data_IF_617244831770
#
_entry.id   IF_617244831770
#
_cell.length_a   1.000
_cell.length_b   1.000
_cell.length_c   1.000
_cell.angle_alpha   90.00
_cell.angle_beta   90.00
_cell.angle_gamma   90.00
#
_symmetry.space_group_name_H-M   'P 1'
#
loop_
_entity.id
_entity.type
_entity.pdbx_description
1 polymer ?
#
# COMPACT_ATOMS: atom_id res chain seq x y z
N UNK A 1 -1.21 17.00 22.07
CA UNK A 1 -1.07 16.07 20.81
C UNK A 1 -2.64 15.50 21.10
N UNK A 2 -3.29 15.72 20.02
CA UNK A 2 -5.12 14.93 19.95
C UNK A 2 -4.49 13.68 19.44
N UNK A 3 -5.52 13.17 20.19
CA UNK A 3 -5.71 11.49 19.95
C UNK A 3 -6.68 11.01 18.46
N UNK A 4 -5.66 10.17 17.63
CA UNK A 4 -6.24 10.38 16.30
C UNK A 4 -7.60 9.35 16.21
N UNK A 5 -7.60 8.82 17.28
CA UNK A 5 -8.91 7.60 17.62
C UNK A 5 -10.17 8.50 18.44
N UNK A 6 -9.88 9.49 18.55
CA UNK A 6 -11.18 10.19 19.00
C UNK A 6 -12.33 9.89 18.68
N UNK A 7 -12.92 9.12 17.46
CA UNK A 7 -13.98 8.85 17.06
C UNK A 7 -14.34 7.33 16.81
N UNK A 8 -13.76 6.79 17.23
CA UNK A 8 -13.78 5.40 17.55
C UNK A 8 -14.71 5.05 19.06
N UNK A 9 -16.36 4.66 18.81
CA UNK A 9 -16.79 4.46 19.59
C UNK A 9 -16.23 2.60 19.85
N UNK A 10 -15.83 2.43 20.73
CA UNK A 10 -15.29 1.02 21.72
C UNK A 10 -16.40 0.31 21.77
N UNK A 11 -17.35 -0.43 21.11
CA UNK A 11 -18.35 -1.90 21.32
C UNK A 11 -17.07 -2.76 21.47
N UNK A 12 -16.51 -3.49 22.27
CA UNK A 12 -16.16 -4.74 22.37
C UNK A 12 -17.10 -5.61 22.16
N UNK A 13 -18.17 -6.07 21.38
CA UNK A 13 -18.91 -7.54 21.63
C UNK A 13 -18.21 -8.82 21.16
N UNK A 14 -17.95 -9.16 22.48
CA UNK A 14 -17.24 -10.11 22.18
C UNK A 14 -18.15 -11.36 21.52
N UNK A 15 -17.62 -11.95 20.20
CA UNK A 15 -17.90 -13.66 20.29
C UNK A 15 -16.64 -14.35 20.41
N UNK A 16 -17.58 -15.41 21.14
CA UNK A 16 -16.38 -16.88 21.55
C UNK A 16 -16.71 -17.52 20.40
N UNK A 17 -15.87 -17.72 19.75
CA UNK A 17 -15.25 -18.12 18.57
C UNK A 17 -14.03 -19.78 18.98
N UNK A 18 -14.32 -20.35 19.16
CA UNK A 18 -13.38 -21.22 20.21
C UNK A 18 -12.28 -22.23 18.59
N UNK A 19 -11.61 -21.73 18.83
CA UNK A 19 -10.75 -22.06 17.88
C UNK A 19 -10.44 -23.49 18.74
N UNK A 20 -10.72 -24.85 18.06
CA UNK A 20 -10.25 -26.21 18.27
C UNK A 20 -8.55 -26.04 18.22
N UNK A 21 -7.67 -26.61 19.26
CA UNK A 21 -6.29 -26.51 19.48
C UNK A 21 -6.16 -27.69 18.31
N UNK A 22 -5.73 -28.02 17.25
CA UNK A 22 -5.02 -28.83 16.31
C UNK A 22 -4.12 -29.90 17.17
N UNK A 23 -4.02 -30.63 16.99
CA UNK A 23 -3.51 -31.70 18.39
C UNK A 23 -2.10 -31.86 17.63
N UNK A 24 -1.02 -31.31 16.64
CA UNK A 24 -0.01 -31.47 16.29
C UNK A 24 0.12 -29.58 15.20
N UNK A 25 0.92 -29.04 16.32
CA UNK A 25 0.94 -27.47 15.68
C UNK A 25 1.94 -27.77 14.57
N UNK A 26 2.02 -27.36 13.64
CA UNK A 26 2.90 -27.48 12.10
C UNK A 26 4.26 -27.30 12.17
N UNK A 27 5.15 -28.51 12.29
CA UNK A 27 6.73 -28.27 12.57
C UNK A 27 7.32 -27.26 11.04
N UNK A 28 7.79 -25.91 11.49
CA UNK A 28 8.24 -25.05 10.34
C UNK A 28 9.61 -25.43 10.52
N UNK A 29 10.33 -25.16 9.42
CA UNK A 29 11.95 -25.54 9.11
C UNK A 29 12.84 -24.93 10.49
N UNK A 30 13.47 -25.46 11.02
CA UNK A 30 14.12 -24.87 12.12
C UNK A 30 14.71 -23.48 11.76
N UNK A 31 15.46 -23.28 10.50
CA UNK A 31 16.56 -22.63 10.11
C UNK A 31 15.67 -21.33 8.81
N UNK A 32 15.78 -20.21 9.28
CA UNK A 32 15.08 -18.92 7.61
C UNK A 32 16.31 -19.22 6.96
N UNK A 33 15.89 -19.42 5.70
CA UNK A 33 16.12 -19.07 4.52
C UNK A 33 17.14 -17.91 4.90
N UNK A 34 18.70 -17.70 4.05
CA UNK A 34 18.90 -16.10 4.36
C UNK A 34 18.47 -15.49 2.58
N UNK A 35 18.29 -14.62 3.09
CA UNK A 35 17.48 -13.61 2.21
C UNK A 35 18.37 -12.34 1.39
N UNK A 36 19.40 -12.34 0.20
CA UNK A 36 19.43 -10.94 -0.43
C UNK A 36 19.24 -10.16 -1.28
N UNK A 37 19.18 -8.94 -0.73
CA UNK A 37 18.74 -7.85 -1.66
C UNK A 37 19.10 -7.23 -3.30
N UNK A 38 18.58 -6.88 -3.52
CA UNK A 38 19.33 -6.48 -5.10
C UNK A 38 19.20 -5.28 -5.42
N UNK A 39 20.54 -4.62 -6.79
CA UNK A 39 20.24 -3.23 -6.79
C UNK A 39 19.22 -2.62 -7.24
N UNK A 40 18.78 -1.63 -6.91
CA UNK A 40 17.30 -0.87 -7.38
C UNK A 40 17.12 -0.91 -9.25
N UNK A 41 16.33 -1.26 -9.88
CA UNK A 41 16.13 -0.86 -11.37
C UNK A 41 16.41 0.66 -11.50
N UNK A 42 17.01 0.95 -12.48
CA UNK A 42 17.92 2.41 -13.32
C UNK A 42 16.74 2.45 -14.30
N UNK A 43 16.73 3.95 -14.50
CA UNK A 43 16.21 4.68 -15.76
C UNK A 43 16.74 3.58 -17.10
N UNK A 44 18.01 3.65 -17.09
CA UNK A 44 18.56 3.21 -18.35
C UNK A 44 18.10 1.40 -18.23
N UNK A 45 17.20 0.94 -17.09
CA UNK A 45 17.38 -0.42 -17.43
C UNK A 45 15.90 -0.74 -17.93
N UNK A 46 15.13 0.57 -17.99
CA UNK A 46 13.81 0.78 -17.45
C UNK A 46 13.53 0.71 -19.27
N UNK A 47 14.27 0.76 -19.93
CA UNK A 47 13.96 0.61 -21.58
C UNK A 47 14.54 -0.06 -21.86
N UNK A 48 15.07 -1.26 -21.34
CA UNK A 48 15.31 -2.26 -22.17
C UNK A 48 14.27 -3.52 -21.16
N UNK A 49 13.37 -3.47 -20.70
CA UNK A 49 11.92 -3.98 -20.03
C UNK A 49 11.03 -3.23 -21.05
N UNK A 50 10.76 -2.14 -21.63
CA UNK A 50 9.83 -1.93 -21.35
C UNK A 50 9.93 -1.05 -22.92
N UNK A 51 9.12 -1.58 -23.94
CA UNK A 51 9.10 -1.62 -25.78
C UNK A 51 8.32 0.08 -25.60
N UNK A 52 9.15 0.99 -25.40
CA UNK A 52 9.38 2.55 -25.55
C UNK A 52 8.25 2.44 -27.20
N UNK A 53 7.08 2.32 -27.36
CA UNK A 53 6.62 2.63 -28.57
C UNK A 53 6.72 4.38 -29.21
N UNK A 54 8.29 4.17 -29.98
CA UNK A 54 8.68 5.20 -31.42
C UNK A 54 9.73 5.63 -31.58
N UNK A 55 10.11 5.09 -32.60
CA UNK A 55 11.03 5.86 -32.91
C UNK A 55 12.74 5.53 -33.17
N UNK A 56 12.94 4.93 -34.54
CA UNK A 56 14.41 4.09 -34.61
C UNK A 56 14.97 5.23 -34.00
N UNK A 57 16.31 5.09 -33.46
CA UNK A 57 17.86 5.56 -33.73
C UNK A 57 18.07 7.21 -32.97
N UNK A 58 16.90 7.98 -33.00
CA UNK A 58 17.68 9.18 -32.74
C UNK A 58 16.87 9.88 -31.59
N UNK A 59 15.70 8.88 -30.81
CA UNK A 59 14.73 9.74 -29.64
C UNK A 59 15.77 9.36 -28.56
N UNK A 60 16.77 8.95 -28.49
CA UNK A 60 17.96 8.51 -26.94
C UNK A 60 18.15 10.17 -26.12
N UNK A 61 18.05 10.89 -27.20
CA UNK A 61 18.54 12.26 -26.22
C UNK A 61 17.43 13.22 -26.08
N UNK A 62 16.64 12.60 -26.66
CA UNK A 62 15.19 13.85 -26.25
C UNK A 62 14.38 13.59 -24.87
N UNK A 63 14.58 11.98 -24.31
CA UNK A 63 14.40 11.72 -22.76
C UNK A 63 15.04 11.85 -21.50
N UNK A 64 16.30 12.47 -22.40
CA UNK A 64 17.52 13.09 -21.12
C UNK A 64 17.22 15.25 -20.85
N UNK A 65 16.24 15.17 -22.06
CA UNK A 65 15.95 16.73 -21.80
C UNK A 65 14.76 17.30 -21.19
N UNK A 66 13.94 16.51 -21.18
CA UNK A 66 12.42 17.04 -20.56
C UNK A 66 11.86 16.21 -19.91
N UNK A 67 11.07 15.47 -18.80
CA UNK A 67 10.39 14.26 -18.54
C UNK A 67 9.06 15.00 -18.96
N UNK A 68 8.13 16.26 -19.11
CA UNK A 68 6.84 16.61 -19.05
C UNK A 68 6.20 16.39 -20.38
N UNK A 69 6.24 15.22 -20.98
CA UNK A 69 6.09 15.18 -22.15
C UNK A 69 5.46 13.46 -22.52
N UNK A 70 3.93 12.98 -22.07
CA UNK A 70 3.46 11.93 -22.58
C UNK A 70 4.35 10.79 -22.18
N UNK A 71 4.61 10.28 -20.63
CA UNK A 71 4.90 9.06 -21.47
C UNK A 71 4.10 7.74 -21.80
N UNK A 72 4.37 7.40 -23.45
CA UNK A 72 4.39 6.37 -23.74
C UNK A 72 3.97 5.14 -23.32
N UNK A 73 2.49 4.26 -23.37
CA UNK A 73 2.44 3.41 -22.70
C UNK A 73 3.21 2.50 -22.89
N UNK A 74 3.67 1.72 -21.74
CA UNK A 74 4.60 1.08 -21.43
C UNK A 74 4.50 -0.76 -22.17
N UNK A 75 4.53 -1.31 -23.41
CA UNK A 75 4.45 -2.84 -23.61
C UNK A 75 5.09 -3.59 -23.32
N UNK A 76 4.85 -4.38 -22.44
CA UNK A 76 6.11 -5.59 -21.80
C UNK A 76 5.08 -6.78 -22.59
N UNK A 77 5.61 -7.53 -22.70
CA UNK A 77 5.38 -9.05 -22.72
C UNK A 77 5.18 -9.56 -21.13
N UNK A 78 4.19 -11.04 -20.66
CA UNK A 78 3.97 -11.60 -19.74
C UNK A 78 5.10 -11.60 -19.04
N UNK A 79 6.15 -12.10 -19.59
CA UNK A 79 7.26 -12.49 -18.89
C UNK A 79 8.21 -11.20 -18.84
N UNK A 80 8.45 -10.20 -19.40
CA UNK A 80 8.93 -8.87 -19.49
C UNK A 80 8.29 -8.39 -18.25
N UNK A 81 7.29 -7.93 -17.90
CA UNK A 81 6.70 -7.69 -16.48
C UNK A 81 7.20 -8.81 -15.58
N UNK A 82 6.86 -9.73 -15.99
CA UNK A 82 6.88 -10.58 -14.52
C UNK A 82 8.78 -10.79 -14.14
N UNK A 83 8.97 -10.50 -14.94
CA UNK A 83 11.04 -10.09 -14.67
C UNK A 83 10.85 -8.81 -13.99
N UNK A 84 10.82 -7.46 -14.36
CA UNK A 84 10.67 -6.49 -14.25
C UNK A 84 10.34 -6.56 -12.72
N UNK A 85 8.78 -7.00 -12.57
CA UNK A 85 8.31 -7.22 -11.13
C UNK A 85 9.64 -8.03 -10.08
N UNK A 86 10.48 -8.82 -10.72
CA UNK A 86 10.81 -9.36 -9.72
C UNK A 86 12.22 -8.61 -9.46
N UNK A 87 12.61 -8.06 -10.04
CA UNK A 87 14.07 -6.69 -10.25
C UNK A 87 13.15 -5.89 -9.40
N UNK A 88 11.99 -5.44 -9.29
CA UNK A 88 11.78 -4.08 -8.60
C UNK A 88 11.31 -5.04 -7.44
N UNK A 89 11.19 -6.01 -6.60
CA UNK A 89 11.09 -6.92 -5.26
C UNK A 89 12.13 -6.35 -4.95
N UNK A 90 13.56 -6.89 -5.49
CA UNK A 90 14.57 -7.58 -5.03
C UNK A 90 15.34 -6.20 -4.61
N UNK A 91 15.70 -5.56 -5.51
CA UNK A 91 16.41 -3.88 -5.58
C UNK A 91 15.73 -2.42 -5.37
N UNK A 92 14.12 -2.89 -5.46
CA UNK A 92 13.38 -1.46 -5.76
C UNK A 92 13.49 -0.63 -6.98
N UNK A 93 13.33 0.82 -6.84
CA UNK A 93 13.48 1.88 -8.12
C UNK A 93 14.38 3.02 -8.07
N UNK A 94 15.35 3.34 -8.87
CA UNK A 94 15.73 4.68 -8.35
C UNK A 94 14.84 5.59 -8.95
N UNK A 95 15.25 6.61 -7.90
CA UNK A 95 14.67 7.99 -7.83
C UNK A 95 14.01 8.66 -9.30
N UNK A 96 15.07 8.59 -10.06
CA UNK A 96 14.45 8.92 -11.82
C UNK A 96 13.78 8.13 -12.19
N UNK A 97 13.51 6.69 -12.50
CA UNK A 97 12.88 5.61 -12.77
C UNK A 97 11.12 5.26 -12.22
N UNK A 98 10.98 6.20 -10.34
CA UNK A 98 9.66 6.09 -10.14
C UNK A 98 8.87 6.82 -10.87
N UNK A 99 8.64 8.09 -11.34
CA UNK A 99 7.57 8.86 -12.11
C UNK A 99 6.74 7.53 -13.07
N UNK A 100 7.92 6.58 -13.86
CA UNK A 100 7.00 6.16 -14.78
C UNK A 100 6.94 4.61 -14.29
N UNK A 101 7.82 3.96 -13.07
CA UNK A 101 7.39 2.69 -12.93
C UNK A 101 6.65 2.66 -11.98
N UNK A 102 6.16 3.30 -11.37
CA UNK A 102 5.23 3.81 -10.40
C UNK A 102 3.68 4.08 -11.03
N UNK A 103 4.19 4.59 -12.09
CA UNK A 103 3.06 4.76 -13.10
C UNK A 103 2.27 3.60 -13.93
N UNK A 104 3.43 2.86 -14.32
CA UNK A 104 3.02 1.40 -14.54
C UNK A 104 2.73 0.27 -13.63
N UNK A 105 3.34 0.31 -12.82
CA UNK A 105 3.04 -1.12 -11.35
C UNK A 105 1.31 -0.79 -11.07
N UNK A 106 1.00 0.45 -11.16
CA UNK A 106 -0.24 1.14 -10.59
C UNK A 106 -1.60 1.25 -11.85
N UNK A 107 -1.17 1.38 -12.54
CA UNK A 107 -1.94 1.34 -13.71
C UNK A 107 -1.71 0.53 -14.90
N UNK A 108 -0.34 -0.23 -15.27
CA UNK A 108 -0.13 -0.77 -16.11
C UNK A 108 -0.42 -2.51 -16.11
N UNK A 109 0.21 -2.66 -15.24
CA UNK A 109 -0.36 -3.82 -14.89
C UNK A 109 -1.78 -4.56 -14.95
N UNK A 110 -2.00 -5.78 -15.20
CA UNK A 110 -3.47 -6.33 -15.91
C UNK A 110 -4.14 -7.07 -14.79
N UNK A 111 -3.69 -6.45 -13.75
CA UNK A 111 -4.79 -6.25 -12.19
C UNK A 111 -5.21 -5.22 -12.11
N UNK A 112 -4.96 -4.16 -12.87
CA UNK A 112 -6.03 -2.61 -13.12
C UNK A 112 -7.66 -2.95 -13.35
N UNK A 113 -8.14 -2.61 -11.95
CA UNK A 113 -9.50 -3.43 -12.62
C UNK A 113 -10.46 -2.53 -13.71
N UNK A 114 -11.53 -2.87 -14.08
CA UNK A 114 -12.68 -2.29 -15.23
C UNK A 114 -11.89 -1.62 -16.32
N UNK A 115 -11.20 -1.18 -16.31
CA UNK A 115 -10.53 -0.83 -17.98
C UNK A 115 -11.03 -1.48 -19.31
N UNK A 116 -12.42 -1.74 -19.24
CA UNK A 116 -12.93 -2.36 -20.61
C UNK A 116 -12.79 -1.86 -21.42
N UNK A 117 -12.82 -0.20 -21.97
CA UNK A 117 -12.80 0.38 -23.15
C UNK A 117 -11.48 0.44 -24.18
N UNK A 118 -10.28 -0.57 -23.40
CA UNK A 118 -8.94 -0.28 -24.42
C UNK A 118 -7.60 -1.53 -24.17
N UNK A 119 -8.39 -2.66 -24.27
CA UNK A 119 -7.61 -4.30 -24.69
C UNK A 119 -7.48 -3.70 -26.05
N UNK A 120 -6.83 -3.28 -26.76
CA UNK A 120 -5.97 -3.69 -28.55
C UNK A 120 -5.07 -2.23 -28.52
N UNK A 121 -3.71 -3.40 -28.67
CA UNK A 121 -2.64 -2.25 -29.53
C UNK A 121 -2.29 -0.66 -29.41
N UNK A 122 -1.19 -0.36 -30.00
CA UNK A 122 -0.05 0.72 -30.02
C UNK A 122 -0.86 1.82 -30.60
N UNK A 123 -1.64 1.54 -31.27
CA UNK A 123 -2.64 2.72 -31.69
C UNK A 123 -3.77 3.39 -30.62
N UNK A 124 -3.91 3.27 -29.29
CA UNK A 124 -4.68 3.16 -28.33
C UNK A 124 -4.38 3.44 -27.58
N UNK A 125 -2.93 4.32 -26.97
CA UNK A 125 -2.42 5.17 -26.14
C UNK A 125 -2.99 6.36 -26.51
N UNK A 126 -2.76 6.96 -27.06
CA UNK A 126 -3.20 8.14 -27.45
C UNK A 126 -4.77 8.29 -26.68
N UNK A 127 -5.19 7.38 -26.99
CA UNK A 127 -6.93 7.57 -26.50
C UNK A 127 -7.23 6.92 -25.07
N UNK A 128 -6.50 6.15 -24.69
CA UNK A 128 -6.05 6.34 -23.50
C UNK A 128 -5.35 7.22 -22.30
N UNK A 129 -4.71 8.33 -22.84
CA UNK A 129 -4.40 9.15 -22.36
C UNK A 129 -5.40 10.26 -22.49
N UNK A 130 -5.72 10.35 -23.78
CA UNK A 130 -7.29 11.33 -23.94
C UNK A 130 -8.55 11.00 -23.24
N UNK A 131 -8.64 9.85 -23.08
CA UNK A 131 -9.96 9.08 -21.79
C UNK A 131 -9.71 9.68 -20.50
N UNK A 132 -8.34 9.16 -19.75
CA UNK A 132 -8.06 9.46 -18.51
C UNK A 132 -7.87 11.39 -17.96
N UNK A 133 -7.56 12.18 -19.26
CA UNK A 133 -7.79 13.15 -18.99
C UNK A 133 -8.88 13.78 -18.87
N UNK A 134 -9.95 13.47 -19.80
CA UNK A 134 -11.32 13.85 -19.87
C UNK A 134 -12.41 13.33 -18.92
N UNK A 135 -11.56 11.94 -18.31
CA UNK A 135 -12.59 11.81 -17.16
C UNK A 135 -12.05 12.28 -15.90
N UNK A 136 -10.78 12.27 -15.58
CA UNK A 136 -10.98 13.40 -14.53
C UNK A 136 -11.18 14.70 -15.10
N UNK A 137 -11.05 15.08 -15.93
CA UNK A 137 -11.79 16.75 -15.82
C UNK A 137 -13.03 16.52 -15.66
N UNK A 138 -13.99 15.31 -15.83
CA UNK A 138 -15.25 15.25 -15.60
C UNK A 138 -15.56 15.25 -14.05
N UNK A 139 -14.76 14.27 -13.40
CA UNK A 139 -14.89 13.94 -12.21
C UNK A 139 -15.11 15.44 -11.34
N UNK A 140 -13.59 16.21 -11.71
CA UNK A 140 -13.07 17.30 -10.67
C UNK A 140 -14.71 18.27 -11.03
N UNK A 141 -15.11 18.39 -12.40
CA UNK A 141 -16.21 20.01 -12.79
C UNK A 141 -17.18 18.92 -11.40
N UNK A 142 -17.71 17.62 -10.82
CA UNK A 142 -18.75 17.58 -10.53
C UNK A 142 -18.20 18.25 -8.84
N UNK A 143 -17.34 18.04 -7.98
CA UNK A 143 -17.18 18.25 -7.08
C UNK A 143 -17.07 19.93 -7.43
N UNK A 144 -16.41 20.40 -8.23
CA UNK A 144 -15.81 21.96 -8.22
C UNK A 144 -17.35 23.03 -8.69
N UNK A 145 -18.10 22.97 -9.36
CA UNK A 145 -19.26 22.98 -9.96
C UNK A 145 -20.68 23.32 -8.13
N UNK A 146 -19.93 22.26 -7.36
CA UNK A 146 -20.88 22.60 -6.45
C UNK A 146 -21.11 24.01 -5.34
N UNK A 147 -21.89 24.94 -5.53
CA UNK A 147 -21.81 26.46 -5.30
C UNK A 147 -22.16 26.09 -3.45
N UNK A 148 -21.51 26.69 -2.81
CA UNK A 148 -21.70 26.71 -1.43
C UNK A 148 -23.28 26.76 -0.50
N UNK A 149 -24.20 27.41 -1.46
CA UNK A 149 -25.54 26.81 -1.14
C UNK A 149 -25.73 25.41 -1.72
N UNK A 150 -25.57 24.67 -1.94
CA UNK A 150 -25.49 23.39 -2.76
C UNK A 150 -24.69 22.40 -1.41
N UNK A 151 -23.34 22.44 -1.58
CA UNK A 151 -22.72 22.68 -0.13
C UNK A 151 -23.54 22.30 1.17
N UNK A 152 -23.85 23.41 1.67
CA UNK A 152 -24.61 23.59 2.82
C UNK A 152 -26.03 22.13 3.08
N UNK A 153 -26.52 22.18 1.82
CA UNK A 153 -27.66 20.96 1.97
C UNK A 153 -27.27 19.74 1.41
N UNK A 154 -25.76 19.68 1.29
CA UNK A 154 -25.68 18.41 1.08
C UNK A 154 -24.53 17.64 2.20
N UNK A 155 -24.89 17.22 3.15
CA UNK A 155 -23.81 16.90 4.28
C UNK A 155 -23.24 16.40 3.97
N UNK A 156 -23.00 14.86 3.13
CA UNK A 156 -21.97 14.31 3.09
C UNK A 156 -20.85 14.88 2.33
N UNK A 157 -21.31 15.52 1.33
CA UNK A 157 -19.86 16.15 0.60
C UNK A 157 -19.18 17.11 1.54
N UNK A 158 -20.23 17.45 2.35
CA UNK A 158 -19.63 18.36 3.33
C UNK A 158 -18.85 18.44 4.21
N UNK A 159 -19.20 17.16 5.06
CA UNK A 159 -18.30 16.58 6.09
C UNK A 159 -17.08 15.62 5.43
N UNK A 160 -17.12 15.07 4.43
CA UNK A 160 -16.33 14.69 3.87
C UNK A 160 -15.07 15.75 2.95
N UNK A 161 -15.55 16.82 2.87
CA UNK A 161 -14.70 17.83 2.66
C UNK A 161 -13.81 18.35 3.54
N UNK A 162 -14.48 18.59 4.60
CA UNK A 162 -14.36 19.51 6.12
C UNK A 162 -12.77 18.01 6.70
N UNK A 163 -13.46 16.86 6.03
CA UNK A 163 -12.24 15.66 7.01
C UNK A 163 -11.00 15.99 6.14
N UNK A 164 -11.41 15.68 4.49
CA UNK A 164 -10.21 16.06 3.34
C UNK A 164 -9.29 17.70 4.42
N UNK A 165 -10.05 18.63 4.17
CA UNK A 165 -9.26 20.02 4.92
C UNK A 165 -8.82 20.01 6.11
N UNK A 166 -8.97 19.08 6.96
CA UNK A 166 -8.43 18.80 8.56
C UNK A 166 -7.34 18.22 8.09
N UNK A 167 -6.93 16.75 7.45
CA UNK A 167 -5.66 16.15 7.14
C UNK A 167 -5.16 16.39 6.03
N UNK A 168 -5.27 17.23 5.16
CA UNK A 168 -4.45 18.42 4.26
C UNK A 168 -3.22 19.23 5.14
N UNK A 169 -4.38 20.14 6.23
CA UNK A 169 -3.77 20.73 6.65
C UNK A 169 -2.44 19.95 7.69
N UNK A 170 -2.16 18.89 8.05
CA UNK A 170 -1.69 18.58 9.11
C UNK A 170 -0.74 17.43 8.05
N UNK A 171 -0.99 17.14 6.66
CA UNK A 171 -0.34 16.31 6.13
C UNK A 171 1.23 16.33 5.79
N UNK A 172 2.00 15.56 6.51
CA UNK A 172 3.89 15.69 5.81
C UNK A 172 4.65 17.48 5.94
N UNK A 173 3.83 18.27 6.76
CA UNK A 173 4.74 19.80 6.90
C UNK A 173 5.94 19.50 6.85
N UNK A 174 6.81 18.70 7.28
CA UNK A 174 7.97 18.54 7.32
C UNK A 174 9.02 18.19 6.29
N UNK A 175 8.28 17.74 4.86
CA UNK A 175 8.62 17.50 3.65
C UNK A 175 8.51 18.83 2.83
N UNK A 176 9.30 18.96 2.38
CA UNK A 176 9.38 20.47 1.20
C UNK A 176 7.91 20.41 0.33
N UNK A 177 7.80 19.59 -0.16
CA UNK A 177 6.70 19.40 -0.93
C UNK A 177 5.03 20.30 -0.35
N UNK A 178 4.60 19.89 0.74
CA UNK A 178 4.48 19.91 1.72
C UNK A 178 4.19 21.57 3.21
N UNK A 179 5.91 21.91 3.24
CA UNK A 179 6.21 22.99 3.62
C UNK A 179 5.04 23.85 4.12
N UNK A 180 5.06 24.93 2.52
CA UNK A 180 4.03 26.10 2.18
C UNK A 180 2.24 25.54 2.90
N UNK A 181 1.73 26.13 3.46
CA UNK A 181 0.24 25.92 3.64
C UNK A 181 -0.76 26.20 3.00
N UNK A 182 0.22 27.08 1.47
CA UNK A 182 -0.36 27.55 0.51
C UNK A 182 0.38 27.22 -1.12
N UNK A 183 1.03 26.00 -0.63
CA UNK A 183 1.81 25.10 -1.50
C UNK A 183 0.90 24.67 -2.95
N UNK A 184 1.47 24.40 -3.94
CA UNK A 184 0.71 23.27 -5.20
C UNK A 184 0.52 22.29 -4.62
N UNK A 185 1.15 21.54 -3.60
CA UNK A 185 1.12 20.08 -3.33
C UNK A 185 0.11 19.84 -3.01
N UNK A 186 -0.32 20.84 -2.00
CA UNK A 186 -1.66 20.52 -0.75
C UNK A 186 -3.08 20.96 -1.63
N UNK A 187 -2.77 22.38 -2.35
CA UNK A 187 -4.27 22.37 -3.64
C UNK A 187 -4.24 21.02 -4.09
N UNK A 188 -2.85 20.45 -4.95
CA UNK A 188 -3.73 19.07 -5.29
C UNK A 188 -3.99 18.14 -4.61
N UNK A 189 -3.26 17.59 -3.59
CA UNK A 189 -3.47 17.00 -2.63
C UNK A 189 -5.48 16.75 -2.44
N UNK A 190 -5.70 17.87 -1.67
CA UNK A 190 -7.35 18.35 -1.66
C UNK A 190 -7.90 18.18 -3.09
N UNK A 191 -7.58 18.82 -3.97
CA UNK A 191 -8.25 18.62 -5.49
C UNK A 191 -8.85 16.98 -6.19
N UNK A 192 -7.27 16.29 -5.71
CA UNK A 192 -7.38 14.58 -5.82
C UNK A 192 -8.13 13.65 -5.19
N UNK A 193 -8.04 14.29 -3.64
CA UNK A 193 -8.95 13.76 -2.84
C UNK A 193 -10.59 13.86 -3.09
N UNK A 194 -10.71 15.42 -3.13
CA UNK A 194 -12.45 15.72 -3.48
C UNK A 194 -12.83 14.77 -4.92
N UNK A 195 -11.78 14.67 -6.00
CA UNK A 195 -12.10 14.12 -7.00
C UNK A 195 -12.41 12.58 -6.48
N UNK A 196 -11.38 12.08 -6.31
CA UNK A 196 -12.04 10.83 -5.84
C UNK A 196 -13.10 10.55 -5.28
N UNK A 197 -13.44 11.68 -4.09
CA UNK A 197 -14.86 11.44 -3.37
C UNK A 197 -15.72 11.38 -4.40
N UNK A 198 -15.31 11.79 -6.00
CA UNK A 198 -16.97 11.78 -7.09
C UNK A 198 -16.53 10.14 -7.84
N UNK A 199 -15.32 9.98 -7.96
CA UNK A 199 -14.73 8.37 -8.67
C UNK A 199 -15.31 7.05 -7.68
N UNK A 200 -15.37 7.49 -6.75
CA UNK A 200 -15.99 6.34 -5.80
C UNK A 200 -16.97 7.17 -4.56
N UNK A 201 -18.09 7.25 -5.12
CA UNK A 201 -18.87 8.14 -4.00
C UNK A 201 -19.69 6.87 -2.09
N UNK A 202 -19.44 6.08 -2.58
CA UNK A 202 -19.52 5.03 -1.84
C UNK A 202 -18.42 5.56 -0.39
N UNK A 203 -17.65 4.76 -1.09
CA UNK A 203 -16.04 5.19 0.27
C UNK A 203 -16.31 6.47 0.47
N UNK A 204 -15.28 7.51 -0.50
CA UNK A 204 -15.69 8.92 -0.57
C UNK A 204 -14.12 9.26 0.18
N UNK A 205 -14.18 9.88 1.07
CA UNK A 205 -13.07 9.90 1.85
C UNK A 205 -12.97 9.29 3.11
N UNK A 206 -11.89 8.80 3.82
CA UNK A 206 -11.64 8.10 5.30
C UNK A 206 -10.38 8.66 5.38
N UNK A 207 -10.18 9.07 6.90
CA UNK A 207 -9.32 9.80 7.27
C UNK A 207 -8.15 8.82 6.85
N UNK A 208 -6.78 9.38 6.62
CA UNK A 208 -5.72 8.27 6.13
C UNK A 208 -5.29 8.22 4.70
N UNK A 209 -6.29 8.43 4.32
CA UNK A 209 -5.99 8.37 2.32
C UNK A 209 -5.30 9.28 2.15
N UNK A 210 -4.91 10.88 2.71
CA UNK A 210 -4.10 11.70 2.47
C UNK A 210 -2.13 11.21 2.60
N UNK A 211 -2.45 10.08 3.32
CA UNK A 211 -0.96 9.73 3.56
C UNK A 211 -1.06 8.71 2.65
N UNK A 212 -1.62 8.08 1.91
CA UNK A 212 -1.38 7.23 1.08
C UNK A 212 -1.30 8.25 -0.28
N UNK A 213 -2.54 9.23 -0.83
CA UNK A 213 -1.92 9.95 -1.97
C UNK A 213 -0.41 10.57 -1.70
N UNK A 214 0.12 11.62 -0.44
CA UNK A 214 0.63 12.61 -0.26
C UNK A 214 2.03 12.16 -1.42
N UNK A 215 2.78 10.63 -0.72
CA UNK A 215 4.10 10.33 -1.92
C UNK A 215 3.52 10.29 -3.54
N UNK A 216 2.55 9.88 -3.71
CA UNK A 216 2.25 9.66 -5.75
C UNK A 216 2.29 11.68 -6.05
N UNK A 217 1.92 12.27 -5.08
CA UNK A 217 1.79 13.41 -5.47
C UNK A 217 3.56 13.93 -6.02
N UNK A 218 4.47 13.74 -4.53
CA UNK A 218 5.46 14.15 -4.91
C UNK A 218 6.39 13.67 -5.94
N UNK A 219 6.36 11.77 -6.22
CA UNK A 219 6.41 11.57 -7.53
C UNK A 219 6.21 10.93 -8.83
N UNK A 220 5.46 12.19 -8.58
CA UNK A 220 4.20 12.56 -10.28
C UNK A 220 4.01 13.81 -10.46
N UNK A 221 4.15 14.67 -9.69
CA UNK A 221 4.37 15.99 -10.07
C UNK A 221 3.12 16.58 -11.00
N UNK A 222 2.38 16.00 -10.95
CA UNK A 222 1.32 16.34 -11.93
C UNK A 222 -0.05 15.94 -11.28
N UNK A 223 -1.14 16.52 -11.19
CA UNK A 223 -2.66 16.17 -10.51
C UNK A 223 -2.93 15.06 -11.26
N UNK A 224 -3.35 15.15 -12.61
CA UNK A 224 -3.90 13.89 -13.37
C UNK A 224 -3.10 12.53 -12.92
N UNK A 225 -1.65 12.65 -12.98
CA UNK A 225 -1.22 11.27 -12.72
C UNK A 225 -1.29 10.26 -11.58
N UNK A 226 -1.13 11.51 -10.40
CA UNK A 226 -1.42 11.49 -8.79
C UNK A 226 -2.53 10.75 -8.88
N UNK A 227 -3.35 11.22 -9.03
CA UNK A 227 -4.90 10.84 -9.45
C UNK A 227 -4.95 9.13 -9.44
N UNK A 228 -4.86 9.25 -10.92
CA UNK A 228 -4.87 7.55 -11.78
C UNK A 228 -4.19 6.73 -10.99
N UNK A 229 -2.96 6.99 -10.60
CA UNK A 229 -1.89 6.47 -9.72
C UNK A 229 -2.67 5.91 -8.25
N UNK A 230 -3.27 6.99 -7.74
CA UNK A 230 -4.21 6.95 -6.61
C UNK A 230 -5.53 5.94 -6.55
N UNK A 231 -5.92 6.16 -7.67
CA UNK A 231 -6.91 5.16 -7.87
C UNK A 231 -6.63 3.83 -7.98
N UNK A 232 -5.80 3.45 -8.53
CA UNK A 232 -5.12 2.26 -9.30
C UNK A 232 -4.30 1.59 -7.60
N UNK A 233 -3.74 2.24 -6.21
CA UNK A 233 -3.25 2.19 -5.16
C UNK A 233 -4.81 1.63 -4.17
N UNK A 234 -5.50 2.51 -5.12
CA UNK A 234 -6.94 2.15 -3.71
C UNK A 234 -7.61 1.08 -4.39
N UNK A 235 -7.33 0.64 -5.53
CA UNK A 235 -7.77 -0.55 -5.42
C UNK A 235 -7.35 -2.22 -4.83
N UNK A 236 -6.37 -1.57 -4.18
CA UNK A 236 -5.50 -2.20 -3.36
C UNK A 236 -6.25 -2.40 -1.81
N UNK A 237 -6.34 -0.98 -1.49
CA UNK A 237 -6.62 -0.46 -0.09
C UNK A 237 -7.66 -0.11 0.43
N UNK A 238 -8.97 -0.33 -0.59
CA UNK A 238 -10.63 0.33 -0.75
C UNK A 238 -11.25 -0.63 0.72
N UNK A 239 -11.06 -2.00 0.69
CA UNK A 239 -11.73 -2.73 1.78
C UNK A 239 -10.67 -1.93 2.92
N UNK A 240 -9.50 -1.29 3.30
CA UNK A 240 -9.59 -0.81 4.49
C UNK A 240 -10.00 0.36 5.37
N UNK A 241 -10.50 0.50 4.41
CA UNK A 241 -11.53 2.31 4.44
C UNK A 241 -13.14 1.84 4.69
N UNK A 242 -13.53 0.32 4.42
CA UNK A 242 -15.13 0.03 4.39
C UNK A 242 -15.68 0.71 5.66
N UNK A 243 -16.60 1.27 5.92
CA UNK A 243 -17.16 2.21 7.18
C UNK A 243 -17.77 1.23 8.15
N UNK A 244 -17.75 -0.37 7.74
CA UNK A 244 -17.38 -1.43 8.97
C UNK A 244 -16.15 -1.89 9.11
N UNK A 245 -15.03 -1.52 8.68
CA UNK A 245 -13.54 -1.54 8.81
C UNK A 245 -13.76 -3.36 8.16
N UNK A 246 -14.64 -3.70 7.63
CA UNK A 246 -14.06 -5.63 7.37
C UNK A 246 -12.70 -6.14 6.84
N UNK A 247 -12.40 -5.06 5.75
CA UNK A 247 -10.89 -5.51 5.67
C UNK A 247 -10.04 -5.16 6.87
N UNK A 248 -10.05 -4.16 7.46
CA UNK A 248 -8.68 -4.41 8.76
C UNK A 248 -8.96 -5.46 9.76
N UNK A 249 -10.24 -5.43 10.16
CA UNK A 249 -10.92 -6.73 10.59
C UNK A 249 -10.28 -8.19 10.15
N UNK A 250 -10.20 -8.58 8.79
CA UNK A 250 -9.83 -9.52 8.27
C UNK A 250 -8.36 -9.69 8.51
N UNK A 251 -7.38 -8.36 8.16
CA UNK A 251 -6.04 -8.57 8.08
C UNK A 251 -5.55 -8.79 9.30
N UNK A 252 -6.48 -7.87 10.21
CA UNK A 252 -5.94 -8.35 11.68
C UNK A 252 -5.88 -9.75 12.10
N UNK A 253 -7.21 -10.56 11.41
CA UNK A 253 -7.27 -11.81 11.81
C UNK A 253 -6.19 -12.61 11.47
N UNK A 254 -6.12 -12.66 10.17
CA UNK A 254 -4.93 -13.33 9.06
C UNK A 254 -3.69 -12.66 9.93
N UNK A 255 -3.04 -11.90 10.48
CA UNK A 255 -1.93 -11.48 11.23
C UNK A 255 -2.18 -12.43 12.44
N UNK A 256 -2.63 -12.28 13.12
CA UNK A 256 -3.20 -13.19 14.31
C UNK A 256 -2.96 -14.33 14.45
N UNK A 257 -3.29 -14.95 12.71
CA UNK A 257 -3.05 -16.46 12.57
C UNK A 257 -1.49 -16.69 12.40
N UNK A 258 -0.88 -15.63 11.64
CA UNK A 258 0.49 -15.54 11.11
C UNK A 258 1.27 -15.69 12.12
N UNK A 259 1.01 -14.39 13.20
CA UNK A 259 2.05 -14.48 14.50
C UNK A 259 1.52 -16.11 15.24
N UNK A 260 0.40 -16.29 15.49
CA UNK A 260 0.88 -17.49 16.33
C UNK A 260 1.42 -18.78 15.50
N UNK A 261 1.62 -19.24 14.13
CA UNK A 261 2.36 -19.74 13.79
C UNK A 261 4.03 -19.61 13.88
N UNK A 262 4.18 -18.36 13.48
CA UNK A 262 5.60 -17.98 13.23
C UNK A 262 6.03 -17.57 14.54
N UNK A 263 5.64 -16.68 15.57
CA UNK A 263 5.93 -16.32 16.78
C UNK A 263 4.80 -16.89 17.96
N UNK A 264 5.33 -18.00 18.10
CA UNK A 264 4.47 -18.70 19.24
C UNK A 264 4.43 -18.03 20.66
N UNK A 265 5.70 -18.11 20.99
CA UNK A 265 6.61 -17.28 22.28
C UNK A 265 5.45 -15.60 22.18
N UNK A 266 5.61 -15.31 21.74
CA UNK A 266 4.74 -13.61 21.13
C UNK A 266 3.25 -13.66 21.34
N UNK A 267 2.45 -14.60 20.69
CA UNK A 267 1.45 -15.24 20.57
C UNK A 267 0.90 -15.56 21.78
N UNK A 268 1.68 -16.11 22.57
CA UNK A 268 0.94 -16.73 23.86
C UNK A 268 1.24 -15.67 24.84
N UNK A 269 1.91 -14.83 24.54
CA UNK A 269 2.38 -13.51 25.37
C UNK A 269 1.40 -12.48 24.94
N UNK A 270 0.93 -12.25 23.92
CA UNK A 270 -0.19 -11.46 23.64
C UNK A 270 -2.01 -12.12 24.11
N UNK A 271 -2.19 -13.11 23.72
CA UNK A 271 -2.87 -13.79 24.28
C UNK A 271 -3.33 -13.49 26.00
N UNK A 272 -2.09 -13.93 26.74
CA UNK A 272 -2.21 -13.79 27.95
C UNK A 272 -2.51 -12.14 28.35
N UNK A 273 -2.27 -11.42 27.66
CA UNK A 273 -2.61 -9.78 27.98
C UNK A 273 -4.05 -9.49 27.23
N UNK A 274 -4.57 -10.39 26.59
CA UNK A 274 -5.66 -9.64 25.46
C UNK A 274 -5.27 -8.43 24.89
N UNK A 275 -3.70 -8.96 24.27
CA UNK A 275 -3.81 -8.08 22.74
C UNK A 275 -3.31 -8.71 21.63
N UNK A 276 -4.38 -10.15 21.63
CA UNK A 276 -4.48 -11.05 20.79
C UNK A 276 -4.78 -10.73 19.42
N UNK A 277 -5.66 -9.60 19.51
CA UNK A 277 -6.51 -9.06 18.79
C UNK A 277 -5.56 -8.00 16.94
N UNK A 278 -4.77 -7.47 18.02
CA UNK A 278 -3.36 -7.20 16.84
C UNK A 278 -3.72 -5.52 16.37
N UNK A 279 -4.53 -5.02 17.69
CA UNK A 279 -4.59 -3.57 16.92
C UNK A 279 -3.82 -2.43 17.11
N UNK A 280 -2.99 -3.36 17.58
CA UNK A 280 -1.54 -2.10 17.69
C UNK A 280 -0.69 -1.96 16.68
N UNK A 281 -1.31 -2.90 15.54
CA UNK A 281 -0.77 -2.70 13.93
C UNK A 281 -1.78 -2.25 13.70
N UNK A 282 -2.41 -1.49 13.78
CA UNK A 282 -3.91 -0.81 12.74
C UNK A 282 -3.15 -0.03 12.01
N UNK A 283 -2.79 0.87 12.44
CA UNK A 283 -2.00 1.88 11.95
C UNK A 283 -0.99 1.75 10.85
N UNK A 284 -0.42 0.17 10.92
CA UNK A 284 0.84 -0.25 10.06
C UNK A 284 0.01 -0.78 8.71
N UNK A 285 -0.84 -1.25 8.92
CA UNK A 285 -2.38 -1.81 7.98
C UNK A 285 -2.91 -0.70 6.84
N UNK A 286 -3.49 0.17 8.30
CA UNK A 286 -4.49 1.06 7.19
C UNK A 286 -3.88 1.97 6.39
N UNK A 287 -2.45 2.36 6.71
CA UNK A 287 -1.66 3.49 5.73
C UNK A 287 -0.34 2.80 5.11
N UNK A 288 -0.27 1.06 5.55
CA UNK A 288 1.04 0.52 4.85
C UNK A 288 2.05 0.88 5.42
N UNK A 289 2.09 1.47 6.23
CA UNK A 289 3.56 1.58 6.93
C UNK A 289 3.87 2.97 7.09
N UNK A 290 3.15 3.83 6.51
CA UNK A 290 3.74 5.22 6.03
C UNK A 290 3.96 6.14 7.34
N UNK A 291 3.19 5.70 8.33
CA UNK A 291 3.96 6.58 9.48
C UNK A 291 5.18 6.01 10.16
N UNK A 292 5.76 4.72 9.49
CA UNK A 292 6.61 4.10 10.91
C UNK A 292 8.66 4.51 9.90
N UNK A 293 8.31 4.65 8.62
CA UNK A 293 9.27 4.76 7.71
C UNK A 293 9.38 6.77 7.42
N UNK A 294 10.66 7.01 6.91
CA UNK A 294 11.09 7.88 6.48
C UNK A 294 10.82 8.23 4.78
N UNK A 295 10.35 8.85 3.89
CA UNK A 295 10.05 9.41 2.96
C UNK A 295 10.20 8.45 1.60
N UNK A 296 11.78 8.11 1.80
CA UNK A 296 12.49 7.15 0.77
C UNK A 296 12.62 6.01 1.10
N UNK A 297 12.32 5.66 2.59
CA UNK A 297 11.95 4.08 2.81
C UNK A 297 10.60 3.66 2.47
N UNK A 298 9.38 4.33 2.78
CA UNK A 298 8.05 4.29 1.79
C UNK A 298 8.15 4.36 0.84
N UNK A 299 8.92 4.85 -0.13
CA UNK A 299 8.97 5.01 -1.41
C UNK A 299 9.38 3.12 -1.64
N UNK A 300 10.22 3.11 -1.57
CA UNK A 300 11.17 1.49 -1.60
C UNK A 300 10.09 0.53 -0.93
N UNK A 301 9.13 0.62 0.27
CA UNK A 301 8.24 -0.15 0.40
C UNK A 301 7.33 -0.64 0.09
N UNK A 302 7.11 0.82 -0.90
CA UNK A 302 5.26 0.57 -1.48
C UNK A 302 5.94 -0.11 -2.92
N UNK A 303 7.19 0.38 -3.59
CA UNK A 303 7.54 -0.36 -4.74
C UNK A 303 7.34 -1.65 -4.71
N UNK A 304 7.94 -2.44 -3.70
CA UNK A 304 8.16 -4.06 -3.31
C UNK A 304 6.50 -4.35 -2.98
N UNK A 305 5.65 -3.99 -2.39
CA UNK A 305 4.37 -3.97 -2.26
C UNK A 305 3.82 -4.54 -3.57
N UNK A 306 3.19 -3.27 -4.20
CA UNK A 306 3.02 -3.26 -5.56
C UNK A 306 3.20 -4.22 -6.45
N UNK A 307 4.26 -4.63 -6.30
CA UNK A 307 4.77 -6.04 -7.07
C UNK A 307 4.03 -7.40 -7.19
N UNK A 308 3.45 -7.42 -5.85
CA UNK A 308 2.73 -8.34 -5.69
C UNK A 308 3.45 -9.76 -5.42
N UNK A 309 4.63 -9.84 -5.03
CA UNK A 309 5.59 -10.34 -4.86
C UNK A 309 6.01 -10.87 -3.52
N UNK A 310 6.32 -11.83 -2.93
CA UNK A 310 6.45 -13.28 -3.19
C UNK A 310 5.43 -14.14 -3.07
N UNK A 311 4.22 -12.88 -2.18
CA UNK A 311 2.81 -13.57 -1.82
C UNK A 311 1.56 -12.88 -2.13
N UNK A 312 0.33 -13.04 -1.81
CA UNK A 312 -0.63 -11.93 -1.93
C UNK A 312 -0.53 -11.00 -0.64
N UNK A 313 -0.42 -11.74 0.84
CA UNK A 313 -0.77 -10.10 1.74
C UNK A 313 1.02 -10.27 2.10
N UNK A 314 1.67 -10.14 1.14
CA UNK A 314 3.23 -9.43 1.58
C UNK A 314 3.37 -8.88 2.71
N UNK A 315 2.29 -7.80 3.12
CA UNK A 315 2.66 -6.74 4.16
C UNK A 315 1.92 -7.50 5.53
N UNK A 316 1.78 -8.36 5.48
CA UNK A 316 1.21 -8.97 6.82
C UNK A 316 2.44 -9.45 7.46
N UNK A 317 3.41 -10.35 6.61
CA UNK A 317 5.00 -10.99 6.74
C UNK A 317 5.41 -9.60 7.23
N UNK A 318 5.45 -8.07 6.50
CA UNK A 318 6.42 -7.32 6.77
C UNK A 318 5.81 -7.00 8.78
N UNK A 319 4.58 -7.01 8.89
CA UNK A 319 4.54 -6.73 9.92
C UNK A 319 5.13 -8.25 11.50
N UNK A 320 4.72 -9.29 10.69
CA UNK A 320 5.55 -10.03 11.03
C UNK A 320 7.20 -10.17 11.90
N UNK A 321 7.73 -9.20 11.10
CA UNK A 321 8.81 -9.06 10.57
C UNK A 321 9.29 -7.94 11.56
N UNK A 322 8.62 -7.08 11.52
CA UNK A 322 9.05 -6.24 12.85
C UNK A 322 8.67 -6.89 14.44
N UNK A 323 7.36 -7.21 14.51
CA UNK A 323 6.91 -8.20 15.77
C UNK A 323 8.76 -8.96 16.56
N UNK A 324 8.74 -9.96 15.27
CA UNK A 324 9.90 -11.20 15.34
C UNK A 324 11.45 -10.77 16.10
N UNK A 325 11.79 -9.53 15.68
CA UNK A 325 12.60 -8.52 16.08
C UNK A 325 12.46 -7.55 17.48
N UNK A 326 11.24 -7.21 17.72
CA UNK A 326 10.91 -6.86 19.09
C UNK A 326 10.23 -7.49 20.02
N UNK A 327 10.05 -9.24 19.94
CA UNK A 327 9.42 -9.84 20.93
C UNK A 327 10.06 -10.38 21.94
N UNK A 328 11.46 -10.11 21.85
CA UNK A 328 12.64 -10.01 23.43
C UNK A 328 11.91 -8.96 24.36
N UNK A 329 11.86 -8.16 23.68
CA UNK A 329 12.06 -7.06 24.53
C UNK A 329 10.27 -6.75 24.89
N UNK A 330 9.10 -6.84 24.39
CA UNK A 330 7.61 -7.31 24.66
C UNK A 330 7.11 -8.06 25.77
N UNK A 331 8.20 -9.10 25.42
CA UNK A 331 7.68 -10.58 26.47
C UNK A 331 9.11 -10.40 27.66
N UNK A 332 9.73 -9.89 27.40
CA UNK A 332 10.96 -9.84 28.49
C UNK A 332 10.24 -8.66 30.04
N UNK A 333 9.78 -7.47 29.12
CA UNK A 333 9.34 -6.11 29.73
C UNK A 333 7.94 -6.45 30.38
N UNK A 334 6.87 -7.67 30.02
CA UNK A 334 6.31 -8.54 30.35
C UNK A 334 4.94 -7.33 29.71
N UNK A 335 5.00 -6.70 28.69
CA UNK A 335 3.87 -6.02 28.07
C UNK A 335 2.38 -6.04 28.13
N UNK A 336 1.62 -4.97 28.66
CA UNK A 336 0.29 -5.02 28.48
C UNK A 336 -0.42 -4.92 26.95
N UNK A 337 -1.54 -4.85 26.61
CA UNK A 337 -2.02 -3.99 25.39
C UNK A 337 -1.25 -2.84 25.36
N UNK A 338 -1.41 -1.57 26.15
CA UNK A 338 -1.50 -0.57 26.46
C UNK A 338 0.25 -0.43 26.55
N UNK A 339 1.27 -1.20 26.91
CA UNK A 339 2.48 -1.09 27.04
C UNK A 339 3.16 -1.51 25.47
N UNK A 340 2.53 -2.57 24.61
CA UNK A 340 2.80 -3.03 22.98
C UNK A 340 2.80 -2.04 22.27
N UNK A 341 1.07 -1.63 22.23
CA UNK A 341 0.92 -0.29 21.36
C UNK A 341 1.84 1.51 21.94
N UNK A 342 2.00 1.51 22.53
CA UNK A 342 2.76 2.78 22.86
C UNK A 342 4.58 1.81 22.57
N UNK A 343 4.74 1.08 22.87
CA UNK A 343 6.21 0.66 22.41
C UNK A 343 6.45 0.43 20.90
N UNK A 344 5.48 -0.13 20.09
CA UNK A 344 5.11 -0.28 18.42
C UNK A 344 5.19 1.12 18.49
N UNK A 345 4.28 1.81 18.76
CA UNK A 345 4.28 3.86 18.14
C UNK A 345 5.70 4.37 18.01
N UNK A 346 6.33 4.36 19.33
CA UNK A 346 7.76 4.17 19.77
C UNK A 346 8.92 4.21 18.56
N UNK A 347 8.57 3.23 17.59
CA UNK A 347 9.18 2.18 16.79
C UNK A 347 9.74 3.41 15.45
N UNK A 348 8.41 3.84 15.39
CA UNK A 348 8.25 4.87 14.19
C UNK A 348 9.81 5.80 13.76
N UNK A 349 10.50 5.16 12.64
CA UNK A 349 11.68 5.80 12.30
C UNK A 349 12.76 5.40 12.71
N UNK A 350 12.81 4.33 13.36
CA UNK A 350 13.47 3.08 14.02
C UNK A 350 13.89 1.78 13.33
N UNK A 351 12.99 1.57 12.34
CA UNK A 351 12.52 0.14 12.00
C UNK A 351 13.93 0.23 10.82
N UNK A 352 14.79 -0.95 10.60
CA UNK A 352 15.32 -0.93 9.66
C UNK A 352 14.68 -1.47 8.04
N UNK A 353 14.19 -1.34 7.34
CA UNK A 353 13.39 -1.37 6.04
C UNK A 353 14.03 -2.67 5.30
N UNK A 354 15.63 -3.20 4.97
CA UNK A 354 15.80 -4.14 4.72
C UNK A 354 15.96 -5.25 5.02
N UNK A 355 16.19 -5.11 6.39
CA UNK A 355 16.56 -6.22 7.53
C UNK A 355 14.65 -6.31 7.61
N UNK A 356 13.76 -5.73 7.69
CA UNK A 356 12.70 -6.06 7.43
C UNK A 356 12.34 -6.96 6.82
N UNK A 357 12.22 -6.34 5.48
CA UNK A 357 12.09 -6.44 4.51
C UNK A 357 12.76 -8.53 3.72
N UNK A 358 13.64 -8.13 4.52
CA UNK A 358 14.89 -9.93 4.54
C UNK A 358 13.98 -10.78 5.40
N UNK A 359 14.05 -10.39 6.41
CA UNK A 359 12.65 -11.37 7.85
C UNK A 359 11.67 -11.92 7.15
N UNK A 360 10.84 -10.88 6.67
CA UNK A 360 9.61 -11.21 5.72
C UNK A 360 9.17 -12.29 4.25
N UNK A 361 10.59 -11.72 3.88
CA UNK A 361 10.58 -12.92 2.84
C UNK A 361 11.30 -14.62 3.34
N UNK A 362 11.59 -14.48 3.90
CA UNK A 362 12.39 -15.53 4.91
C UNK A 362 11.66 -16.14 5.67
N UNK A 363 10.81 -15.44 6.42
CA UNK A 363 9.50 -16.11 6.79
C UNK A 363 8.37 -16.67 5.89
N UNK A 364 8.60 -15.83 4.46
CA UNK A 364 7.81 -16.65 3.55
C UNK A 364 7.77 -18.27 2.71
N UNK A 365 9.40 -17.90 2.80
CA UNK A 365 10.38 -19.17 2.04
C UNK A 365 9.88 -20.22 3.31
N UNK A 366 9.95 -19.84 4.45
CA UNK A 366 9.88 -20.76 5.42
C UNK A 366 8.74 -21.72 5.41
N UNK A 367 7.82 -20.75 5.46
CA UNK A 367 6.25 -21.22 5.42
C UNK A 367 5.97 -21.69 4.01
N UNK A 368 6.59 -21.52 3.10
CA UNK A 368 6.65 -22.57 1.81
C UNK A 368 7.27 -24.11 1.51
N UNK A 369 8.05 -24.32 2.53
CA UNK A 369 8.86 -25.25 2.67
C UNK A 369 8.44 -26.36 3.76
N UNK A 370 7.23 -25.44 4.63
CA UNK A 370 6.46 -26.39 5.31
C UNK A 370 5.48 -27.60 4.88
N UNK A 371 5.54 -28.86 5.49
CA UNK A 371 5.01 -30.04 4.98
C UNK A 371 3.94 -29.96 5.07
N UNK A 372 2.71 -29.19 5.80
CA UNK A 372 1.64 -28.48 6.36
C UNK A 372 1.24 -27.39 6.79
N UNK A 373 0.62 -26.81 5.94
CA UNK A 373 0.32 -25.67 6.31
C UNK A 373 -1.08 -25.26 6.96
N UNK A 374 -1.44 -24.85 7.73
CA UNK A 374 -2.79 -24.20 7.90
C UNK A 374 -4.07 -23.99 6.70
N UNK A 375 -4.37 -24.00 6.53
CA UNK A 375 -5.44 -23.53 5.57
C UNK A 375 -5.70 -22.49 5.63
N UNK A 376 -6.20 -21.83 6.31
CA UNK A 376 -6.24 -20.15 6.76
C UNK A 376 -5.27 -19.37 6.56
N UNK A 377 -3.88 -20.27 6.90
CA UNK A 377 -2.30 -19.38 6.74
C UNK A 377 -2.13 -19.32 5.17
N UNK A 378 -2.27 -20.88 4.68
CA UNK A 378 -2.00 -20.85 2.91
C UNK A 378 -2.89 -20.01 2.27
N UNK A 379 -4.34 -19.76 2.14
CA UNK A 379 -4.86 -18.97 1.71
C UNK A 379 -4.45 -17.26 2.02
N UNK A 380 -4.56 -17.17 3.26
CA UNK A 380 -4.14 -15.45 2.95
C UNK A 380 -2.88 -15.44 2.49
N UNK A 381 -1.87 -16.41 2.10
CA UNK A 381 -0.10 -16.25 1.15
C UNK A 381 -1.04 -16.52 0.17
N UNK A 382 -1.86 -16.86 -0.53
CA UNK A 382 -1.97 -17.57 -1.89
C UNK A 382 -0.98 -19.08 -2.31
N UNK A 383 -1.07 -19.70 -1.33
CA UNK A 383 -0.47 -21.00 -1.22
C UNK A 383 -1.37 -22.57 -1.53
N UNK A 384 -2.59 -21.99 -1.17
CA UNK A 384 -3.35 -22.95 -1.52
C UNK A 384 -3.82 -23.61 -3.14
N UNK A 385 -3.33 -24.73 -3.24
CA UNK A 385 -3.60 -25.44 -4.80
C UNK A 385 -4.90 -24.79 -5.32
N UNK A 386 -5.76 -23.69 -6.49
CA UNK A 386 -6.93 -24.05 -6.98
C UNK A 386 -6.78 -25.39 -7.40
N UNK A 387 -7.61 -26.25 -6.86
CA UNK A 387 -8.07 -27.72 -7.87
C UNK A 387 -9.31 -27.29 -8.51
N UNK A 388 -8.72 -26.87 -10.08
CA UNK A 388 -9.47 -26.72 -11.17
C UNK A 388 -10.30 -27.84 -11.12
N UNK A 389 -11.80 -27.73 -11.03
CA UNK A 389 -11.97 -28.66 -10.99
C UNK A 389 -13.30 -28.54 -12.31
#
# INVERSE_FOLDING_TARGET
MEDPFAGLSLVASGSEDGFEVLSTQPTLPATRPQVQRGQPVTLAECAAFLDVANGGGSDRESLMSSPTSSASTVVATAEQSAELKRRIFRGGIEPEARQLLWRWLLLGSAAAPCWEPLQASASTDGKREAWLREEHSRLKRQWASVTEAQMNRFSALRDRRSLIEKDVNRTDRQHAAFKDPNGRHLRMLSDCLMTYGMYNFDLGYVQGMSDLLAPLLVVMDTELDAFWCFVGFMDLMADNFDADQAGMKRQLAQLRSLVSLLLPDLANHLTRHEADNMYFCFRWLLVWFKREFHYDDVCRLWEVLWTGLPCRNFHLLCCCAILDRERATIIKEDLDFTGVLKYVNELAHKIDLEQMLNTAEAMYLQLKQADQLPEDVAETLGLTVELCY
#
